data_IF_335956353221
#
_entry.id   IF_335956353221
#
_cell.length_a   1.000
_cell.length_b   1.000
_cell.length_c   1.000
_cell.angle_alpha   90.00
_cell.angle_beta   90.00
_cell.angle_gamma   90.00
#
_symmetry.space_group_name_H-M   'P 1'
#
loop_
_entity.id
_entity.type
_entity.pdbx_description
1 polymer ?
#
# COMPACT_ATOMS: atom_id res chain seq x y z
N UNK A 1 30.46 -10.24 -1.94
CA UNK A 1 29.05 -9.20 -1.49
C UNK A 1 28.40 -8.15 -2.24
N UNK A 2 29.35 -8.03 -3.14
CA UNK A 2 28.78 -7.09 -5.27
C UNK A 2 26.97 -8.37 -5.35
N UNK A 3 27.38 -9.16 -6.04
CA UNK A 3 26.46 -10.24 -6.59
C UNK A 3 25.72 -10.20 -5.86
N UNK A 4 25.50 -10.81 -4.25
CA UNK A 4 24.10 -10.56 -3.91
C UNK A 4 23.35 -9.29 -3.72
N UNK A 5 23.95 -8.17 -3.70
CA UNK A 5 23.59 -6.69 -4.04
C UNK A 5 22.78 -6.37 -4.65
N UNK A 6 23.66 -7.11 -6.23
CA UNK A 6 22.90 -6.78 -7.49
C UNK A 6 21.67 -7.61 -7.41
N UNK A 7 21.57 -8.87 -7.25
CA UNK A 7 20.85 -10.03 -7.53
C UNK A 7 19.55 -9.39 -6.52
N UNK A 8 19.66 -9.30 -5.03
CA UNK A 8 18.43 -8.23 -4.46
C UNK A 8 17.96 -7.19 -4.94
N UNK A 9 18.66 -5.92 -5.58
CA UNK A 9 18.37 -5.11 -6.03
C UNK A 9 17.89 -5.50 -7.88
N UNK A 10 17.76 -6.58 -8.51
CA UNK A 10 17.13 -7.18 -9.46
C UNK A 10 15.71 -7.57 -9.09
N UNK A 11 15.78 -8.13 -7.98
CA UNK A 11 14.49 -8.65 -7.18
C UNK A 11 13.32 -7.37 -6.96
N UNK A 12 14.21 -6.78 -6.22
CA UNK A 12 13.10 -5.28 -6.15
C UNK A 12 12.68 -4.32 -7.04
N UNK A 13 13.61 -4.46 -8.30
CA UNK A 13 12.62 -3.53 -9.36
C UNK A 13 11.91 -4.75 -10.09
N UNK A 14 12.08 -5.96 -9.93
CA UNK A 14 11.27 -6.91 -10.56
C UNK A 14 9.85 -6.61 -9.78
N UNK A 15 9.57 -6.44 -8.35
CA UNK A 15 8.40 -6.80 -7.88
C UNK A 15 7.60 -4.87 -7.95
N UNK A 16 9.06 -4.23 -7.64
CA UNK A 16 8.25 -2.81 -7.88
C UNK A 16 7.75 -2.41 -9.68
N UNK A 17 8.30 -3.13 -10.29
CA UNK A 17 7.84 -3.27 -11.94
C UNK A 17 6.56 -4.29 -12.22
N UNK A 18 5.97 -4.69 -11.54
CA UNK A 18 4.73 -5.90 -11.40
C UNK A 18 5.33 -6.92 -12.46
N UNK A 19 6.56 -7.60 -12.38
CA UNK A 19 7.42 -8.58 -13.07
C UNK A 19 7.35 -7.95 -14.61
N UNK A 20 7.51 -6.86 -15.24
CA UNK A 20 7.84 -6.73 -16.46
C UNK A 20 8.99 -5.87 -16.68
N UNK A 21 10.13 -5.69 -15.69
CA UNK A 21 11.11 -5.65 -16.04
C UNK A 21 12.33 -6.54 -14.79
N UNK A 22 13.43 -6.95 -15.50
CA UNK A 22 14.39 -8.31 -14.65
C UNK A 22 13.57 -9.30 -14.77
N UNK A 23 12.79 -10.09 -15.46
CA UNK A 23 12.27 -11.27 -15.91
C UNK A 23 13.71 -12.18 -16.09
N UNK A 24 13.72 -13.18 -15.01
CA UNK A 24 14.45 -14.80 -15.02
C UNK A 24 13.63 -15.44 -14.17
N UNK A 25 13.27 -16.26 -14.98
CA UNK A 25 12.47 -17.77 -14.58
C UNK A 25 13.31 -18.41 -13.73
N UNK A 26 14.78 -18.51 -13.92
CA UNK A 26 15.72 -19.83 -13.35
C UNK A 26 15.45 -18.85 -12.44
N UNK A 27 15.84 -17.72 -11.60
CA UNK A 27 15.80 -17.13 -10.74
C UNK A 27 14.70 -16.71 -9.94
N UNK A 28 13.56 -17.26 -9.83
CA UNK A 28 12.18 -17.06 -9.73
C UNK A 28 11.54 -15.55 -9.72
N UNK A 29 11.63 -15.39 -10.60
CA UNK A 29 11.15 -13.87 -11.23
C UNK A 29 10.34 -14.28 -12.30
N UNK A 30 9.29 -14.78 -12.56
CA UNK A 30 8.70 -14.98 -14.15
C UNK A 30 8.45 -13.59 -14.27
N UNK A 31 7.78 -13.55 -15.99
CA UNK A 31 7.20 -12.35 -16.16
C UNK A 31 5.48 -12.57 -15.26
N UNK A 32 4.95 -11.09 -15.34
CA UNK A 32 4.02 -10.72 -14.69
C UNK A 32 3.74 -10.51 -13.49
N UNK A 33 2.80 -9.91 -13.11
CA UNK A 33 2.46 -9.69 -11.79
C UNK A 33 2.83 -10.79 -10.84
N UNK A 34 3.70 -10.49 -9.97
CA UNK A 34 4.16 -11.48 -8.88
C UNK A 34 2.69 -12.02 -8.00
N UNK A 35 2.40 -13.04 -7.63
CA UNK A 35 1.19 -12.96 -6.88
C UNK A 35 1.56 -14.29 -5.91
N UNK A 36 0.90 -13.86 -4.65
CA UNK A 36 1.04 -14.93 -3.73
C UNK A 36 0.12 -16.13 -3.53
N UNK A 37 0.24 -17.15 -3.00
CA UNK A 37 -0.81 -18.74 -3.30
C UNK A 37 -2.27 -17.48 -2.56
N UNK A 38 -3.41 -18.80 -2.90
CA UNK A 38 -4.60 -18.17 -2.91
C UNK A 38 -4.58 -17.31 -1.00
N UNK A 39 -4.30 -18.60 -0.50
CA UNK A 39 -4.34 -19.10 0.90
C UNK A 39 -3.59 -17.69 1.89
N UNK A 40 -2.58 -16.79 1.32
CA UNK A 40 -1.69 -15.98 1.82
C UNK A 40 -1.86 -14.33 0.93
N UNK A 41 -2.58 -14.50 0.08
CA UNK A 41 -3.13 -13.49 -1.01
C UNK A 41 -4.12 -12.43 0.15
N UNK A 42 -3.36 -11.29 0.33
CA UNK A 42 -4.66 -9.72 1.21
C UNK A 42 -5.46 -9.47 -0.50
N UNK A 43 -6.76 -10.01 0.06
CA UNK A 43 -7.94 -9.76 -0.59
C UNK A 43 -8.75 -8.01 0.28
N UNK A 44 -9.09 -7.43 -0.53
CA UNK A 44 -10.69 -6.73 -0.10
C UNK A 44 -11.91 -8.02 0.06
N UNK A 45 -12.26 -8.09 1.49
CA UNK A 45 -13.08 -8.80 1.57
C UNK A 45 -14.23 -8.52 2.29
N UNK A 46 -14.30 -7.42 2.28
CA UNK A 46 -15.44 -5.90 2.36
C UNK A 46 -14.97 -5.27 1.51
N UNK A 47 -16.07 -4.36 0.69
CA UNK A 47 -15.61 -2.80 0.21
C UNK A 47 -14.87 -2.33 1.14
N UNK A 48 -14.21 -1.30 0.61
CA UNK A 48 -13.55 0.29 1.04
C UNK A 48 -14.76 0.94 0.44
N UNK A 49 -15.37 1.98 1.05
CA UNK A 49 -15.77 3.17 0.01
C UNK A 49 -14.76 3.78 -0.31
N UNK A 50 -15.44 4.74 -1.61
CA UNK A 50 -14.88 5.54 -1.89
C UNK A 50 -15.62 6.85 -2.18
N UNK A 51 -16.67 6.95 -1.89
CA UNK A 51 -17.46 7.96 -1.83
C UNK A 51 -17.22 8.93 -0.95
N UNK A 52 -17.81 10.44 -1.03
CA UNK A 52 -17.12 11.43 0.00
C UNK A 52 -17.99 11.28 1.36
N UNK A 53 -19.04 10.63 1.71
CA UNK A 53 -19.47 10.81 2.59
C UNK A 53 -19.22 9.57 3.52
N UNK A 54 -18.89 8.68 2.35
CA UNK A 54 -18.57 7.04 3.14
C UNK A 54 -16.94 6.94 3.47
N UNK A 55 -16.27 8.12 3.41
CA UNK A 55 -14.54 8.01 2.98
C UNK A 55 -14.25 7.63 4.58
N UNK A 56 -13.58 6.53 4.57
CA UNK A 56 -12.93 5.84 5.95
C UNK A 56 -12.52 6.80 6.98
N UNK A 57 -12.93 6.95 7.54
CA UNK A 57 -11.89 8.09 8.81
C UNK A 57 -10.71 7.44 9.65
N UNK A 58 -11.20 5.70 10.20
CA UNK A 58 -10.11 4.95 10.73
C UNK A 58 -9.48 3.67 10.30
N UNK A 59 -8.05 3.24 10.68
CA UNK A 59 -7.54 2.02 9.91
C UNK A 59 -7.25 1.43 11.41
N UNK A 60 -7.81 0.17 11.71
CA UNK A 60 -7.23 -0.99 12.68
C UNK A 60 -6.45 -1.84 12.22
N UNK A 61 -6.15 -2.18 12.69
CA UNK A 61 -5.84 -4.07 12.79
C UNK A 61 -6.54 -5.03 13.47
N UNK A 62 -6.92 -6.35 13.15
CA UNK A 62 -7.60 -6.97 13.73
C UNK A 62 -6.30 -8.02 13.74
N UNK A 63 -5.83 -8.35 15.33
CA UNK A 63 -5.15 -9.84 15.49
C UNK A 63 -5.75 -10.63 15.78
N UNK A 64 -6.69 -10.85 15.91
CA UNK A 64 -7.88 -12.24 15.99
C UNK A 64 -8.01 -12.66 14.50
N UNK A 65 -8.36 -11.75 13.68
CA UNK A 65 -8.47 -12.31 11.90
C UNK A 65 -7.10 -12.31 11.12
N UNK A 66 -6.29 -11.44 11.73
CA UNK A 66 -5.38 -10.73 10.82
C UNK A 66 -5.81 -10.23 9.91
N UNK A 67 -6.91 -9.03 9.97
CA UNK A 67 -7.32 -7.77 8.97
C UNK A 67 -7.44 -6.76 9.49
N UNK A 68 -6.81 -5.71 8.31
CA UNK A 68 -6.92 -4.78 8.18
C UNK A 68 -8.42 -3.76 7.65
N UNK A 69 -8.69 -3.51 8.81
CA UNK A 69 -10.00 -2.51 8.79
C UNK A 69 -9.82 -1.17 8.79
N UNK A 70 -10.82 -0.63 7.21
CA UNK A 70 -10.56 0.49 6.97
C UNK A 70 -12.04 1.00 6.97
N UNK A 71 -12.56 1.53 7.71
CA UNK A 71 -13.80 2.22 8.04
C UNK A 71 -14.69 0.93 7.88
N UNK A 72 -15.46 1.50 7.04
CA UNK A 72 -16.14 -0.12 7.21
C UNK A 72 -15.77 -1.43 6.43
N UNK A 73 -14.95 -1.35 5.31
CA UNK A 73 -13.81 -1.99 4.63
C UNK A 73 -13.30 -2.52 5.29
N UNK A 74 -12.39 -4.09 4.67
CA UNK A 74 -12.06 -4.78 5.34
C UNK A 74 -11.10 -5.44 4.47
N UNK A 75 -9.69 -5.73 4.45
CA UNK A 75 -8.73 -6.46 3.82
C UNK A 75 -8.21 -7.72 4.42
N UNK A 76 -7.65 -9.14 3.97
CA UNK A 76 -8.01 -9.90 4.94
C UNK A 76 -7.04 -11.24 3.76
N UNK A 77 -5.95 -11.93 3.99
CA UNK A 77 -5.39 -11.68 5.32
C UNK A 77 -4.14 -10.50 4.98
N UNK A 78 -4.30 -10.44 6.09
CA UNK A 78 -2.61 -9.14 6.22
C UNK A 78 -1.81 -9.63 7.78
N UNK A 79 -0.66 -10.83 7.22
CA UNK A 79 0.11 -10.61 8.26
C UNK A 79 0.93 -9.64 9.24
N UNK A 80 1.29 -9.65 10.45
CA UNK A 80 1.60 -9.35 11.49
C UNK A 80 2.83 -7.82 11.04
N UNK A 81 4.05 -8.60 10.26
CA UNK A 81 4.98 -8.18 9.76
C UNK A 81 4.78 -7.03 8.43
N UNK A 82 3.65 -7.58 7.83
CA UNK A 82 3.27 -6.44 6.74
C UNK A 82 2.31 -5.43 7.81
N UNK A 83 1.50 -5.15 8.36
CA UNK A 83 0.84 -4.40 9.32
C UNK A 83 2.22 -3.14 9.91
N UNK A 84 3.19 -4.10 10.38
CA UNK A 84 4.06 -3.35 11.38
C UNK A 84 5.56 -2.89 10.37
N UNK A 85 5.41 -3.10 8.82
CA UNK A 85 6.20 -2.79 8.13
C UNK A 85 6.47 -1.21 8.05
N UNK A 86 7.81 -0.45 8.11
CA UNK A 86 8.30 0.33 8.58
C UNK A 86 9.75 1.14 7.86
N UNK A 87 9.57 1.95 7.74
CA UNK A 87 10.61 2.73 6.73
C UNK A 87 11.54 3.15 6.88
N UNK A 88 12.24 3.95 8.05
CA UNK A 88 13.37 4.53 8.59
C UNK A 88 12.10 4.79 9.78
N UNK A 89 11.40 4.24 10.65
CA UNK A 89 10.81 4.34 11.91
C UNK A 89 9.34 4.76 11.75
N UNK A 90 8.96 5.02 9.86
CA UNK A 90 7.50 4.98 9.53
C UNK A 90 7.05 3.99 9.19
N UNK A 91 6.27 3.95 9.88
CA UNK A 91 5.02 2.44 9.08
C UNK A 91 4.28 3.15 8.29
N UNK A 92 4.35 2.48 6.97
CA UNK A 92 4.26 2.74 5.42
C UNK A 92 2.49 2.94 5.00
N UNK A 93 1.49 1.73 6.05
CA UNK A 93 0.31 1.71 6.08
C UNK A 93 -0.41 2.87 6.82
N UNK A 94 0.08 2.78 7.67
CA UNK A 94 -0.36 4.70 8.91
C UNK A 94 -0.09 5.55 7.64
N UNK A 95 0.91 5.83 7.43
CA UNK A 95 1.15 7.11 6.50
C UNK A 95 0.71 7.39 5.26
N UNK A 96 0.33 6.08 4.88
CA UNK A 96 -0.12 6.01 3.09
C UNK A 96 -1.96 6.15 3.67
N UNK A 97 -2.46 5.68 4.92
CA UNK A 97 -3.86 5.90 5.16
C UNK A 97 -3.95 7.43 5.30
N UNK A 98 -3.16 7.58 6.57
CA UNK A 98 -3.36 9.18 6.95
C UNK A 98 -3.30 10.43 5.89
N UNK A 99 -3.39 10.46 4.49
CA UNK A 99 -2.99 11.29 2.81
C UNK A 99 -4.53 10.65 2.50
N UNK A 100 -5.31 9.76 2.68
CA UNK A 100 -6.57 8.85 1.91
C UNK A 100 -7.41 8.65 3.17
N UNK A 101 -7.64 9.12 4.02
CA UNK A 101 -8.82 9.10 4.79
C UNK A 101 -9.53 10.51 4.61
N UNK A 102 -11.02 10.17 5.55
CA UNK A 102 -11.63 11.52 4.43
C UNK A 102 -11.38 12.88 5.63
N UNK A 103 -10.81 13.25 6.68
CA UNK A 103 -9.95 13.90 6.96
C UNK A 103 -8.29 13.99 6.60
N UNK A 104 -7.35 14.22 5.82
CA UNK A 104 -6.25 13.58 4.99
C UNK A 104 -5.50 14.77 6.24
N UNK A 105 -4.11 14.14 6.71
CA UNK A 105 -3.63 15.00 7.66
C UNK A 105 -2.13 15.42 6.86
N UNK A 106 -2.84 16.20 5.75
CA UNK A 106 -1.99 17.16 4.96
C UNK A 106 -2.76 18.62 5.68
N UNK A 107 -1.63 19.50 5.60
CA UNK A 107 -1.75 20.95 5.97
C UNK A 107 -2.98 21.32 4.75
N UNK A 108 -4.27 21.92 4.50
CA UNK A 108 -4.90 21.97 3.69
C UNK A 108 -4.39 23.72 2.76
N UNK A 109 -3.33 23.15 1.68
CA UNK A 109 -2.37 24.31 1.10
C UNK A 109 -3.73 25.65 0.74
N UNK A 110 -3.39 26.26 1.30
CA UNK A 110 -4.33 28.24 1.55
C UNK A 110 -5.14 28.55 0.46
N UNK A 111 -5.37 29.17 0.92
CA UNK A 111 -7.12 29.97 0.63
C UNK A 111 -6.29 31.11 -0.82
N UNK A 112 -5.33 31.27 -1.08
CA UNK A 112 -4.43 31.61 -2.38
C UNK A 112 -5.09 31.02 -3.79
N UNK A 113 -5.92 30.07 -3.75
CA UNK A 113 -5.78 29.10 -4.99
C UNK A 113 -7.67 29.91 -6.06
N UNK A 114 -7.85 31.01 -4.91
CA UNK A 114 -8.91 31.52 -5.56
C UNK A 114 -8.96 33.30 -6.36
N UNK A 115 -7.45 33.67 -6.19
CA UNK A 115 -7.09 34.84 -6.76
C UNK A 115 -6.93 33.97 -8.71
N UNK A 116 -7.77 34.27 -9.44
CA UNK A 116 -7.80 34.30 -10.83
C UNK A 116 -7.58 35.30 -11.36
N UNK A 117 -6.23 35.81 -11.96
CA UNK A 117 -6.03 37.13 -12.40
C UNK A 117 -6.94 37.32 -13.42
N UNK A 118 -7.96 38.41 -13.16
CA UNK A 118 -8.52 39.36 -14.23
C UNK A 118 -7.72 40.11 -15.18
N UNK A 119 -7.03 39.80 -16.08
CA UNK A 119 -6.75 40.83 -17.41
C UNK A 119 -8.10 41.17 -18.29
#
# INVERSE_FOLDING_TARGET
MWERSVNLGRRVLWLHTYGERFVDPSAGRPKGAPKLPLSERSRCVEEIPDTIDAMPEVLEYDEGTGSLVVGSGRISPVPREVRDYAVSGMNVIDKWFGYRKKDPAGKRRLVLDFEVSTS
#
